data_IF_262663321318
#
_entry.id   IF_262663321318
#
_cell.length_a   1.000
_cell.length_b   1.000
_cell.length_c   1.000
_cell.angle_alpha   90.00
_cell.angle_beta   90.00
_cell.angle_gamma   90.00
#
_symmetry.space_group_name_H-M   'P 1'
#
loop_
_entity.id
_entity.type
_entity.pdbx_description
1 polymer ?
#
# COMPACT_ATOMS: atom_id res chain seq x y z
N UNK A 1 -11.61 -34.03 -24.37
CA UNK A 1 -10.47 -32.96 -23.80
C UNK A 1 -9.76 -32.80 -22.85
N UNK A 2 -8.59 -32.16 -23.17
CA UNK A 2 -7.46 -32.36 -21.91
C UNK A 2 -7.34 -30.71 -21.68
N UNK A 3 -7.83 -30.05 -20.60
CA UNK A 3 -7.41 -28.94 -20.51
C UNK A 3 -6.75 -28.86 -18.95
N UNK A 4 -6.14 -27.68 -19.24
CA UNK A 4 -4.91 -27.07 -17.70
C UNK A 4 -5.41 -26.28 -17.47
N UNK A 5 -5.54 -26.29 -16.17
CA UNK A 5 -5.31 -24.96 -15.42
C UNK A 5 -4.58 -24.43 -14.45
N UNK A 6 -4.01 -23.25 -14.63
CA UNK A 6 -3.36 -22.39 -13.80
C UNK A 6 -4.35 -21.00 -13.01
N UNK A 7 -3.80 -21.68 -11.31
CA UNK A 7 -4.41 -20.87 -10.73
C UNK A 7 -3.25 -19.67 -9.85
N UNK A 8 -3.45 -18.53 -9.44
CA UNK A 8 -2.61 -17.87 -8.81
C UNK A 8 -3.18 -17.56 -7.46
N UNK A 9 -2.34 -17.34 -6.38
CA UNK A 9 -2.67 -17.12 -5.29
C UNK A 9 -1.76 -15.84 -4.57
N UNK A 10 -2.46 -15.35 -3.97
CA UNK A 10 -1.77 -14.04 -3.22
C UNK A 10 -2.08 -14.23 -1.62
N UNK A 11 -1.82 -15.61 -1.17
CA UNK A 11 -2.08 -15.85 0.18
C UNK A 11 -1.44 -16.60 0.71
N UNK A 12 -1.15 -17.16 1.94
CA UNK A 12 -0.49 -17.58 2.47
C UNK A 12 -1.39 -19.41 2.37
N UNK A 13 -0.18 -20.58 2.10
CA UNK A 13 -1.07 -21.46 1.09
C UNK A 13 -2.21 -22.50 2.28
N UNK A 14 -1.94 -21.88 3.32
CA UNK A 14 -2.54 -22.26 4.62
C UNK A 14 -4.09 -22.03 4.42
N UNK A 15 -4.44 -20.90 3.95
CA UNK A 15 -5.58 -20.21 3.99
C UNK A 15 -6.28 -20.84 2.26
N UNK A 16 -5.49 -21.48 1.52
CA UNK A 16 -6.29 -21.76 0.61
C UNK A 16 -6.40 -23.59 0.72
N UNK A 17 -7.85 -23.57 0.21
CA UNK A 17 -8.53 -24.63 0.28
C UNK A 17 -7.45 -25.91 0.29
N UNK A 18 -7.66 -26.74 1.49
CA UNK A 18 -6.78 -27.82 1.30
C UNK A 18 -7.56 -29.09 0.06
N UNK A 19 -7.90 -28.91 -0.82
CA UNK A 19 -9.32 -29.98 -1.33
C UNK A 19 -7.78 -29.76 -2.88
N UNK A 20 -7.78 -28.46 -2.88
CA UNK A 20 -6.98 -28.26 -4.15
C UNK A 20 -5.52 -28.67 -4.18
N UNK A 21 -5.35 -28.90 -2.62
CA UNK A 21 -3.80 -29.09 -2.75
C UNK A 21 -3.40 -30.94 -2.48
N UNK A 22 -5.18 -31.44 -2.68
CA UNK A 22 -5.26 -33.36 -2.62
C UNK A 22 -4.14 -33.10 -4.11
N UNK A 23 -3.60 -35.02 -3.57
CA UNK A 23 -3.08 -35.01 -4.65
C UNK A 23 -3.64 -35.44 -6.04
N UNK A 24 -3.42 -35.12 -7.18
CA UNK A 24 -4.10 -35.27 -8.46
C UNK A 24 -4.72 -33.85 -8.69
N UNK A 25 -4.86 -32.64 -7.80
CA UNK A 25 -5.88 -31.31 -8.47
C UNK A 25 -4.80 -31.03 -8.75
N UNK A 26 -3.54 -29.87 -7.74
CA UNK A 26 -2.30 -29.29 -8.42
C UNK A 26 -1.38 -30.38 -8.15
N UNK A 27 -0.81 -30.88 -9.62
CA UNK A 27 0.46 -31.34 -10.39
C UNK A 27 1.80 -30.26 -9.58
N UNK A 28 1.79 -29.20 -10.08
CA UNK A 28 2.55 -28.50 -9.48
C UNK A 28 2.58 -27.20 -9.14
N UNK A 29 3.27 -27.07 -8.08
CA UNK A 29 3.45 -25.26 -7.35
C UNK A 29 4.40 -24.60 -7.19
N UNK A 30 4.50 -23.39 -7.51
CA UNK A 30 6.03 -22.67 -7.84
C UNK A 30 5.36 -21.22 -6.86
N UNK A 31 6.56 -21.38 -5.89
CA UNK A 31 6.41 -20.04 -5.15
C UNK A 31 7.17 -19.00 -5.69
N UNK A 32 6.41 -17.50 -6.03
CA UNK A 32 7.12 -16.57 -6.08
C UNK A 32 8.36 -15.76 -5.13
N UNK A 33 9.34 -15.82 -5.08
CA UNK A 33 10.26 -15.22 -4.40
C UNK A 33 11.12 -14.35 -4.57
N UNK A 34 11.84 -13.13 -4.05
CA UNK A 34 12.47 -12.12 -4.37
C UNK A 34 13.19 -12.79 -6.04
N UNK A 35 13.47 -11.76 -6.92
CA UNK A 35 14.12 -11.84 -7.75
C UNK A 35 15.66 -11.27 -7.08
N UNK A 36 16.74 -12.04 -7.89
CA UNK A 36 18.18 -12.08 -7.74
C UNK A 36 18.39 -10.49 -8.72
N UNK A 37 19.33 -9.78 -8.44
CA UNK A 37 20.19 -8.79 -7.83
C UNK A 37 20.08 -8.33 -9.44
N UNK A 38 20.60 -9.02 -10.43
CA UNK A 38 20.37 -8.77 -11.98
C UNK A 38 19.06 -8.80 -12.68
N UNK A 39 18.35 -9.86 -12.34
CA UNK A 39 16.73 -9.78 -12.60
C UNK A 39 15.89 -8.71 -12.42
N UNK A 40 16.10 -8.02 -10.66
CA UNK A 40 15.60 -7.09 -10.52
C UNK A 40 16.05 -5.89 -11.26
N UNK A 41 17.30 -5.46 -11.66
CA UNK A 41 18.19 -4.63 -12.08
C UNK A 41 17.62 -4.30 -13.87
N UNK A 42 17.37 -5.66 -14.53
CA UNK A 42 16.58 -6.00 -16.12
C UNK A 42 15.27 -5.31 -15.58
N UNK A 43 14.32 -5.46 -14.57
CA UNK A 43 13.10 -5.24 -14.72
C UNK A 43 13.16 -4.04 -14.41
N UNK A 44 13.76 -3.34 -13.20
CA UNK A 44 13.79 -2.06 -12.85
C UNK A 44 14.23 -0.92 -14.05
N UNK A 45 15.22 -1.66 -14.59
CA UNK A 45 15.29 -1.00 -16.18
C UNK A 45 14.36 -0.86 -16.99
N UNK A 46 13.66 -1.60 -17.35
CA UNK A 46 12.36 -1.71 -18.41
C UNK A 46 11.32 -1.11 -17.93
N UNK A 47 11.12 -0.84 -16.73
CA UNK A 47 10.27 0.19 -15.73
C UNK A 47 10.67 1.25 -16.01
N UNK A 48 11.92 2.28 -16.43
CA UNK A 48 12.53 3.60 -16.44
C UNK A 48 12.90 3.71 -14.67
N UNK A 49 13.31 3.08 -13.86
CA UNK A 49 13.70 3.51 -13.00
C UNK A 49 15.57 3.39 -12.79
N UNK A 50 16.05 4.03 -11.83
CA UNK A 50 17.18 4.06 -11.76
C UNK A 50 17.83 2.65 -10.78
N UNK A 51 19.24 1.79 -11.67
CA UNK A 51 19.20 0.68 -10.55
C UNK A 51 20.39 0.28 -10.45
N UNK A 52 20.71 1.68 -9.67
CA UNK A 52 22.30 1.76 -8.92
C UNK A 52 21.85 1.60 -7.51
N UNK A 53 20.71 1.72 -7.42
CA UNK A 53 20.77 1.21 -5.24
C UNK A 53 20.31 -0.03 -5.29
N UNK A 54 20.21 -0.84 -6.28
CA UNK A 54 19.39 -2.26 -6.40
C UNK A 54 20.85 -3.39 -6.40
N UNK A 55 20.82 -3.57 -4.75
CA UNK A 55 22.24 -4.21 -4.34
C UNK A 55 21.76 -5.50 -3.46
N UNK A 56 20.34 -6.03 -3.71
CA UNK A 56 19.90 -6.88 -3.11
C UNK A 56 18.75 -7.65 -3.74
N UNK A 57 18.66 -8.77 -3.57
CA UNK A 57 16.99 -9.29 -4.11
C UNK A 57 15.85 -8.85 -3.54
N UNK A 58 15.30 -8.38 -4.20
CA UNK A 58 13.73 -7.66 -4.21
C UNK A 58 12.69 -8.20 -5.13
N UNK A 59 11.67 -8.24 -4.16
CA UNK A 59 10.43 -8.64 -4.96
C UNK A 59 9.61 -7.85 -5.93
N UNK A 60 8.84 -8.42 -6.71
CA UNK A 60 8.26 -7.55 -7.59
C UNK A 60 7.49 -6.55 -7.24
N UNK A 61 6.72 -6.49 -5.44
CA UNK A 61 6.39 -5.28 -5.03
C UNK A 61 7.28 -4.15 -4.76
N UNK A 62 8.69 -4.03 -3.69
CA UNK A 62 9.42 -3.38 -4.16
C UNK A 62 9.99 -2.68 -5.23
N UNK A 63 10.04 -3.49 -6.43
CA UNK A 63 10.76 -3.14 -7.53
C UNK A 63 9.47 -2.31 -8.69
N UNK A 64 8.31 -2.50 -8.51
CA UNK A 64 7.45 -1.66 -8.62
C UNK A 64 7.01 -0.72 -8.49
N UNK A 65 7.41 -0.38 -7.20
CA UNK A 65 6.94 0.88 -5.99
C UNK A 65 7.92 1.90 -6.16
N UNK A 66 9.26 1.79 -6.45
CA UNK A 66 10.31 2.57 -6.41
C UNK A 66 10.13 4.05 -6.49
N UNK A 67 9.09 4.29 -6.89
CA UNK A 67 8.96 5.56 -7.30
C UNK A 67 8.12 6.84 -6.16
N UNK A 68 7.50 5.87 -5.18
CA UNK A 68 6.55 6.29 -4.11
C UNK A 68 4.90 5.91 -4.53
N UNK A 69 4.68 5.40 -4.47
CA UNK A 69 3.21 4.72 -4.36
C UNK A 69 3.07 5.30 -2.73
N UNK A 70 1.90 6.22 -2.27
CA UNK A 70 1.76 6.02 -0.84
C UNK A 70 1.47 5.20 -0.36
N UNK A 71 2.00 5.03 1.06
CA UNK A 71 1.23 3.44 1.87
C UNK A 71 -0.16 4.42 2.17
N UNK A 72 -1.38 3.79 1.84
CA UNK A 72 -2.34 3.52 2.76
C UNK A 72 -2.18 2.70 3.82
N UNK A 73 -2.17 3.28 4.78
CA UNK A 73 -2.24 2.39 6.21
C UNK A 73 -3.64 2.07 6.32
N UNK A 74 -4.01 0.81 6.27
CA UNK A 74 -5.08 0.18 6.53
C UNK A 74 -4.83 -0.38 7.58
N UNK A 75 -5.03 0.27 8.57
CA UNK A 75 -5.16 0.10 9.96
C UNK A 75 -6.56 -0.81 10.42
N UNK A 76 -6.11 -2.29 9.98
CA UNK A 76 -7.59 -3.25 10.28
C UNK A 76 -7.32 -3.01 12.28
N UNK A 77 -7.75 -2.34 12.94
CA UNK A 77 -8.09 -2.31 13.96
C UNK A 77 -9.49 -2.75 14.53
N UNK A 78 -9.31 -4.27 14.90
CA UNK A 78 -10.17 -5.28 15.40
C UNK A 78 -10.51 -3.97 17.16
N UNK A 79 -11.63 -3.76 17.56
CA UNK A 79 -12.08 -2.75 18.43
C UNK A 79 -12.60 -4.22 19.39
N UNK A 80 -12.14 -3.93 20.59
CA UNK A 80 -13.28 -4.22 21.52
C UNK A 80 -12.13 -3.48 23.33
N UNK A 81 -13.58 -2.62 23.47
CA UNK A 81 -13.55 -2.02 24.42
C UNK A 81 -14.65 -1.31 24.74
N UNK A 82 -15.31 -2.46 25.37
CA UNK A 82 -16.80 -1.99 26.04
C UNK A 82 -16.52 -1.62 27.32
N UNK A 83 -16.76 -0.20 27.57
CA UNK A 83 -16.48 0.99 28.49
C UNK A 83 -18.10 0.33 29.13
N UNK A 84 -18.31 -0.07 30.41
CA UNK A 84 -19.91 0.06 30.85
C UNK A 84 -20.43 1.68 31.15
N UNK A 85 -21.66 1.85 31.00
CA UNK A 85 -22.17 3.08 31.07
C UNK A 85 -22.74 3.54 32.71
N UNK A 86 -21.08 4.46 33.08
CA UNK A 86 -21.83 4.72 34.58
C UNK A 86 -22.69 6.15 34.23
N UNK A 87 -24.14 6.03 34.53
CA UNK A 87 -24.63 7.02 35.04
C UNK A 87 -24.02 7.82 35.90
N UNK A 88 -23.89 8.97 35.94
CA UNK A 88 -23.66 10.29 36.90
C UNK A 88 -24.26 11.76 36.61
N UNK A 89 -25.64 11.66 36.92
CA UNK A 89 -26.43 12.71 36.91
C UNK A 89 -25.18 14.02 37.93
N UNK A 90 -24.82 15.15 37.27
CA UNK A 90 -25.08 16.54 38.32
C UNK A 90 -24.59 17.25 37.18
N UNK A 91 -25.78 18.39 37.35
CA UNK A 91 -25.53 19.56 36.71
C UNK A 91 -24.41 20.55 37.32
N UNK A 92 -24.11 21.43 36.44
CA UNK A 92 -23.57 23.07 36.38
C UNK A 92 -23.37 23.39 34.73
N UNK A 93 -24.08 24.97 35.20
CA UNK A 93 -23.81 26.08 33.92
C UNK A 93 -22.47 26.65 33.96
N UNK A 94 -21.36 26.43 33.37
CA UNK A 94 -21.14 28.08 32.74
C UNK A 94 -21.05 28.17 31.43
N UNK A 95 -21.20 29.16 31.24
CA UNK A 95 -20.95 30.13 30.06
C UNK A 95 -20.05 30.98 30.12
N UNK A 96 -18.78 30.42 28.96
CA UNK A 96 -17.78 31.77 28.77
C UNK A 96 -17.77 31.72 26.76
N UNK A 97 -18.29 32.52 26.52
CA UNK A 97 -17.92 33.07 25.14
C UNK A 97 -17.07 34.33 25.22
N UNK A 98 -15.63 34.18 24.10
CA UNK A 98 -15.14 34.92 24.18
C UNK A 98 -13.88 34.58 22.40
N UNK A 99 -14.11 34.86 21.29
CA UNK A 99 -13.73 35.84 20.47
C UNK A 99 -12.53 35.57 19.92
N UNK A 100 -11.85 35.26 19.15
CA UNK A 100 -10.98 35.81 17.86
C UNK A 100 -9.80 36.11 17.66
N UNK A 101 -8.75 35.72 17.41
CA UNK A 101 -7.68 36.49 16.64
C UNK A 101 -7.17 35.83 15.20
N UNK A 102 -7.43 36.78 14.45
CA UNK A 102 -7.06 36.00 12.99
C UNK A 102 -5.57 36.84 12.66
N UNK A 103 -4.92 35.64 12.71
CA UNK A 103 -3.50 36.25 11.59
C UNK A 103 -3.24 35.74 10.30
N UNK A 104 -4.36 36.47 9.10
CA UNK A 104 -3.71 36.15 7.90
C UNK A 104 -2.07 37.02 7.94
N UNK A 105 -1.41 36.28 7.30
CA UNK A 105 -0.19 36.60 6.49
C UNK A 105 0.19 35.91 5.22
N UNK A 106 -0.55 36.55 4.05
CA UNK A 106 -0.23 36.52 3.09
C UNK A 106 1.31 36.69 2.60
N UNK A 107 1.83 35.44 2.34
CA UNK A 107 2.33 36.21 0.87
C UNK A 107 2.53 35.19 -0.44
N UNK A 108 2.50 35.68 -1.61
CA UNK A 108 2.27 35.23 -3.04
C UNK A 108 3.83 34.09 -2.91
N UNK A 109 3.62 32.85 -3.73
CA UNK A 109 5.06 32.45 -4.23
C UNK A 109 4.57 31.96 -5.68
N UNK A 110 5.33 32.64 -6.35
CA UNK A 110 4.75 32.41 -8.34
C UNK A 110 5.01 31.17 -8.81
N UNK A 111 3.76 30.83 -9.63
CA UNK A 111 3.98 29.91 -10.50
C UNK A 111 4.78 30.09 -11.78
N UNK A 112 5.75 29.10 -11.75
CA UNK A 112 6.65 29.32 -13.34
C UNK A 112 6.55 28.07 -13.96
N UNK A 113 5.52 28.13 -14.68
CA UNK A 113 4.56 27.35 -15.90
C UNK A 113 6.05 27.23 -17.15
N UNK A 114 6.47 26.47 -16.78
CA UNK A 114 7.87 26.09 -17.87
C UNK A 114 6.65 25.06 -18.93
N UNK A 115 6.45 26.03 -20.29
CA UNK A 115 6.06 25.76 -21.78
C UNK A 115 6.94 24.91 -22.42
N UNK A 116 7.55 24.10 -22.23
CA UNK A 116 7.99 23.39 -23.91
C UNK A 116 7.33 22.20 -24.18
N UNK A 117 6.51 22.12 -24.97
CA UNK A 117 6.05 21.82 -26.54
C UNK A 117 6.38 20.11 -26.33
N UNK A 118 4.81 19.70 -26.54
CA UNK A 118 4.22 18.59 -26.67
C UNK A 118 4.31 19.10 -28.31
N UNK A 119 4.94 18.75 -29.06
CA UNK A 119 4.92 17.75 -30.58
C UNK A 119 3.56 16.54 -30.63
N UNK A 120 3.39 16.86 -31.61
CA UNK A 120 1.99 16.53 -31.93
C UNK A 120 2.18 14.55 -32.44
#
# INVERSE_FOLDING_TARGET
>A
MHQQIIATFNCDLQAVDSALLRKGRLIAKYEFGKLDVESSKILSEKLGFKTADIQAPMSLAEIYNQGGGEESQRKDGHAEEEQEEEDDDEDEEDQTTATIDLHMNDLPIQMDYNDESCDW
#
